data_IF_038791483500
#
_entry.id   IF_038791483500
#
_cell.length_a   1.000
_cell.length_b   1.000
_cell.length_c   1.000
_cell.angle_alpha   90.00
_cell.angle_beta   90.00
_cell.angle_gamma   90.00
#
_symmetry.space_group_name_H-M   'P 1'
#
loop_
_entity.id
_entity.type
_entity.pdbx_description
1 polymer ?
#
# COMPACT_ATOMS: atom_id res chain seq x y z
N UNK A 1 32.44 -3.47 -13.87
CA UNK A 1 31.17 -2.40 -13.35
C UNK A 1 30.78 -2.93 -12.20
N UNK A 2 30.84 -1.58 -11.31
CA UNK A 2 30.54 -1.99 -10.07
C UNK A 2 29.05 -0.68 -9.78
N UNK A 3 28.25 -1.69 -9.05
CA UNK A 3 27.09 -0.58 -9.07
C UNK A 3 26.62 -0.47 -7.33
N UNK A 4 26.42 0.79 -7.10
CA UNK A 4 26.28 0.89 -5.87
C UNK A 4 24.42 0.77 -5.34
N UNK A 5 24.38 0.80 -4.26
CA UNK A 5 23.04 0.71 -3.30
C UNK A 5 22.12 1.48 -3.99
N UNK A 6 21.86 2.58 -4.25
CA UNK A 6 21.51 3.97 -5.05
C UNK A 6 21.50 3.79 -6.44
N UNK A 7 22.01 3.24 -6.87
CA UNK A 7 22.18 2.80 -8.86
C UNK A 7 21.12 2.23 -9.26
N UNK A 8 20.79 1.47 -7.75
CA UNK A 8 19.78 0.23 -8.10
C UNK A 8 18.64 0.13 -7.38
N UNK A 9 18.31 1.20 -6.51
CA UNK A 9 17.25 1.54 -5.74
C UNK A 9 15.99 1.42 -6.37
N UNK A 10 16.33 2.64 -6.77
CA UNK A 10 14.69 3.44 -7.18
C UNK A 10 13.86 2.44 -8.08
N UNK A 11 14.78 1.93 -8.99
CA UNK A 11 14.20 0.99 -10.17
C UNK A 11 13.77 -0.39 -9.66
N UNK A 12 14.89 -0.99 -8.60
CA UNK A 12 14.58 -2.14 -7.82
C UNK A 12 13.07 -1.87 -6.97
N UNK A 13 13.28 -0.79 -6.38
CA UNK A 13 11.95 -0.78 -5.58
C UNK A 13 10.80 -0.53 -6.26
N UNK A 14 10.56 0.15 -7.15
CA UNK A 14 9.45 -0.17 -8.36
C UNK A 14 8.94 -1.47 -8.65
N UNK A 15 10.11 -2.62 -9.39
CA UNK A 15 9.94 -3.53 -9.80
C UNK A 15 9.41 -4.65 -8.62
N UNK A 16 9.63 -4.44 -7.51
CA UNK A 16 9.06 -5.20 -6.02
C UNK A 16 8.21 -4.69 -6.21
N UNK A 17 7.92 -3.54 -6.03
CA UNK A 17 6.46 -3.38 -5.79
C UNK A 17 5.35 -3.91 -6.72
N UNK A 18 5.58 -3.76 -8.13
CA UNK A 18 4.91 -4.68 -9.41
C UNK A 18 4.80 -6.06 -9.25
N UNK A 19 5.74 -6.73 -8.37
CA UNK A 19 5.85 -7.92 -8.30
C UNK A 19 4.99 -7.99 -7.57
N UNK A 20 5.03 -7.84 -6.13
CA UNK A 20 3.95 -7.94 -5.10
C UNK A 20 2.79 -7.41 -5.65
N UNK A 21 2.02 -6.17 -5.93
CA UNK A 21 0.98 -6.24 -6.54
C UNK A 21 0.52 -7.99 -7.51
N UNK A 22 1.39 -8.21 -8.34
CA UNK A 22 0.89 -9.18 -8.97
C UNK A 22 0.80 -10.73 -8.62
N UNK A 23 1.71 -10.72 -7.16
CA UNK A 23 1.80 -11.63 -6.66
C UNK A 23 0.17 -11.42 -5.42
N UNK A 24 -0.06 -10.55 -5.19
CA UNK A 24 -1.31 -10.44 -4.13
C UNK A 24 -2.62 -10.23 -5.26
N UNK A 25 -2.42 -10.35 -6.82
CA UNK A 25 -3.88 -10.33 -7.35
C UNK A 25 -3.69 -11.94 -7.97
N UNK A 26 -2.74 -12.68 -7.84
CA UNK A 26 -2.84 -13.83 -8.10
C UNK A 26 -2.84 -15.11 -7.05
N UNK A 27 -2.54 -14.68 -5.95
CA UNK A 27 -2.67 -15.50 -4.64
C UNK A 27 -4.10 -16.20 -4.75
N UNK A 28 -4.57 -17.30 -4.43
CA UNK A 28 -5.58 -17.91 -4.20
C UNK A 28 -6.85 -17.10 -2.97
N UNK A 29 -7.93 -16.63 -3.66
CA UNK A 29 -9.25 -15.92 -2.80
C UNK A 29 -10.26 -17.25 -2.75
N UNK A 30 -10.81 -17.00 -1.60
CA UNK A 30 -12.31 -17.94 -1.52
C UNK A 30 -13.26 -17.44 -2.43
N UNK A 31 -13.91 -18.63 -2.70
CA UNK A 31 -14.69 -18.97 -4.65
C UNK A 31 -14.07 -17.98 -5.47
N UNK A 32 -12.79 -17.73 -5.94
CA UNK A 32 -12.25 -16.96 -7.16
C UNK A 32 -12.63 -15.57 -6.72
N UNK A 33 -13.26 -15.49 -5.98
CA UNK A 33 -13.45 -13.60 -6.32
C UNK A 33 -12.08 -12.42 -5.55
N UNK A 34 -12.07 -12.44 -6.24
CA UNK A 34 -10.97 -10.91 -6.13
C UNK A 34 -11.37 -9.36 -6.02
N UNK A 35 -11.66 -8.96 -4.45
CA UNK A 35 -11.89 -7.57 -4.45
C UNK A 35 -11.05 -6.56 -3.70
N UNK A 36 -9.68 -7.29 -4.44
CA UNK A 36 -8.07 -6.41 -3.77
C UNK A 36 -8.42 -5.35 -5.07
N UNK A 37 -8.40 -4.13 -4.15
CA UNK A 37 -8.01 -2.82 -5.27
C UNK A 37 -6.51 -2.67 -4.95
N UNK A 38 -5.41 -2.43 -5.36
CA UNK A 38 -4.05 -2.06 -5.66
C UNK A 38 -3.61 -0.13 -6.38
N UNK A 39 -3.09 0.04 -5.60
CA UNK A 39 -2.34 1.55 -6.12
C UNK A 39 -0.99 1.74 -5.79
N UNK A 40 0.19 1.54 -7.01
CA UNK A 40 1.11 1.68 -6.51
C UNK A 40 1.53 4.20 -6.72
N UNK A 41 1.96 4.17 -5.10
CA UNK A 41 2.23 5.29 -5.20
C UNK A 41 3.77 5.60 -5.68
N UNK A 42 4.03 6.74 -6.12
CA UNK A 42 5.97 6.91 -6.29
C UNK A 42 5.64 8.42 -6.42
N UNK A 43 6.97 9.44 -6.04
CA UNK A 43 6.94 10.62 -6.30
C UNK A 43 6.28 11.51 -5.41
N UNK A 44 5.44 12.46 -6.30
CA UNK A 44 4.77 13.48 -5.75
C UNK A 44 3.18 12.75 -5.32
N UNK A 45 3.12 11.81 -5.53
CA UNK A 45 1.46 11.04 -5.45
C UNK A 45 1.55 10.29 -3.65
N UNK A 46 3.21 10.45 -3.29
CA UNK A 46 3.45 9.74 -1.76
C UNK A 46 3.25 11.25 -1.26
N UNK A 47 3.81 12.05 -1.49
CA UNK A 47 3.53 13.89 -0.81
C UNK A 47 2.00 14.56 -0.59
N UNK A 48 1.11 13.73 -1.78
CA UNK A 48 -0.18 13.82 -1.96
C UNK A 48 -0.92 12.80 -0.40
N UNK A 49 -0.69 11.82 -0.33
CA UNK A 49 -1.12 10.76 0.34
C UNK A 49 -0.35 11.15 2.04
N UNK A 50 0.67 11.43 2.21
CA UNK A 50 1.36 12.05 3.51
C UNK A 50 0.59 13.52 3.65
N UNK A 51 0.50 14.46 3.09
CA UNK A 51 -0.14 15.47 3.09
C UNK A 51 -1.78 15.48 3.44
N UNK A 52 -2.38 14.45 2.73
CA UNK A 52 -3.98 14.14 3.62
C UNK A 52 -3.82 13.43 4.44
N UNK A 53 -3.05 12.55 4.98
CA UNK A 53 -2.69 12.13 5.86
C UNK A 53 -2.74 12.91 7.47
N UNK A 54 -1.61 14.10 7.15
CA UNK A 54 -1.49 15.20 8.02
C UNK A 54 -2.46 15.94 8.48
N UNK A 55 -3.69 16.00 7.42
CA UNK A 55 -4.94 16.84 7.45
C UNK A 55 -6.02 16.20 8.87
N UNK A 56 -6.03 14.38 8.41
CA UNK A 56 -6.81 13.53 9.38
C UNK A 56 -5.98 13.78 10.49
N UNK A 57 -5.01 13.95 10.77
CA UNK A 57 -4.53 13.88 12.22
C UNK A 57 -4.59 15.33 12.76
N UNK A 58 -4.91 16.38 12.56
CA UNK A 58 -4.93 17.26 13.06
C UNK A 58 -6.29 17.22 13.23
N UNK A 59 -7.38 16.66 12.29
CA UNK A 59 -9.00 17.19 11.91
C UNK A 59 -9.38 16.14 13.21
N UNK A 60 -8.90 15.11 13.49
CA UNK A 60 -9.42 13.67 13.99
C UNK A 60 -8.50 14.15 15.85
N UNK A 61 -7.68 14.33 15.52
CA UNK A 61 -6.82 14.62 16.96
C UNK A 61 -6.18 13.50 17.69
N UNK A 62 -5.39 12.55 16.03
CA UNK A 62 -4.99 11.34 15.96
C UNK A 62 -3.86 11.84 15.83
N UNK A 63 -2.82 11.86 16.61
CA UNK A 63 -1.30 11.81 16.64
C UNK A 63 -0.52 11.14 15.69
N UNK A 64 -1.07 9.48 15.73
CA UNK A 64 0.04 8.41 14.78
C UNK A 64 -0.18 8.83 13.47
N UNK A 65 -1.47 9.32 13.33
CA UNK A 65 -1.44 9.73 11.39
C UNK A 65 -0.24 10.43 11.11
N UNK A 66 0.13 11.32 11.76
CA UNK A 66 0.96 12.49 11.61
C UNK A 66 2.67 11.97 11.50
N UNK A 67 3.00 10.85 12.48
CA UNK A 67 4.19 10.39 12.55
C UNK A 67 3.63 9.27 11.14
N UNK A 68 2.71 8.53 10.95
CA UNK A 68 2.78 7.84 9.68
C UNK A 68 2.98 8.47 8.52
N UNK A 69 2.51 9.40 8.39
CA UNK A 69 3.19 10.81 7.37
C UNK A 69 4.32 11.10 6.80
N UNK A 70 4.76 11.44 8.07
CA UNK A 70 6.20 11.73 7.78
C UNK A 70 6.72 10.44 7.66
N UNK A 71 6.43 9.16 8.11
CA UNK A 71 7.27 7.86 7.66
C UNK A 71 7.17 7.63 6.18
N UNK A 72 6.10 7.41 5.55
CA UNK A 72 5.63 7.25 4.17
C UNK A 72 6.35 8.58 3.26
N UNK A 73 6.43 9.66 3.68
CA UNK A 73 7.07 10.90 2.97
C UNK A 73 8.80 10.88 2.23
N UNK A 74 9.11 10.12 3.44
CA UNK A 74 10.61 9.29 3.08
C UNK A 74 10.62 8.17 2.23
N UNK A 75 9.34 7.45 1.77
CA UNK A 75 9.81 6.36 1.21
C UNK A 75 9.52 6.38 -0.48
N UNK A 76 10.48 5.39 -1.22
CA UNK A 76 10.65 5.81 -2.39
C UNK A 76 9.47 4.94 -3.39
N UNK A 77 8.66 4.21 -2.58
CA UNK A 77 7.07 3.63 -3.14
C UNK A 77 6.62 3.03 -1.43
N UNK A 78 5.05 3.62 -2.14
CA UNK A 78 4.12 2.95 -1.49
C UNK A 78 2.70 2.07 -2.63
N UNK A 79 3.13 1.04 -1.64
CA UNK A 79 1.38 0.16 -2.22
C UNK A 79 0.34 0.42 -1.30
N UNK A 80 -0.40 0.57 -1.73
CA UNK A 80 -1.99 1.16 -1.32
C UNK A 80 -2.97 -0.52 -1.52
N UNK A 81 -2.77 -1.06 -0.24
CA UNK A 81 -3.91 -2.22 -0.52
C UNK A 81 -5.61 -1.79 -0.26
N UNK A 82 -7.06 -1.84 -0.96
CA UNK A 82 -8.31 -1.49 -0.28
C UNK A 82 -9.00 -2.60 -0.95
N UNK A 83 -10.09 -3.16 -0.18
CA UNK A 83 -11.50 -4.06 -0.42
C UNK A 83 -12.01 -3.25 -0.10
N UNK A 84 -13.28 -3.77 -0.95
CA UNK A 84 -14.99 -3.47 -0.25
C UNK A 84 -15.02 -4.23 1.09
N UNK A 85 -16.14 -3.65 2.10
CA UNK A 85 -16.47 -4.41 2.95
C UNK A 85 -17.38 -5.28 2.16
N UNK A 86 -17.16 -6.57 2.20
CA UNK A 86 -18.21 -7.08 1.52
C UNK A 86 -17.87 -9.04 1.80
N UNK A 87 -18.79 -9.47 2.94
CA UNK A 87 -18.06 -10.59 3.81
C UNK A 87 -18.94 -11.89 2.49
N UNK A 88 -17.88 -12.98 2.39
CA UNK A 88 -18.55 -13.81 1.42
C UNK A 88 -19.61 -15.34 2.03
N UNK A 89 -19.69 -14.60 3.52
CA UNK A 89 -20.74 -15.53 4.28
C UNK A 89 -19.94 -17.40 4.23
N UNK A 90 -18.96 -16.96 4.41
CA UNK A 90 -18.57 -18.41 4.88
C UNK A 90 -18.44 -18.84 6.90
N UNK A 91 -18.85 -20.14 7.12
CA UNK A 91 -19.60 -20.54 7.95
C UNK A 91 -18.49 -20.90 9.26
N UNK A 92 -17.09 -20.37 8.49
CA UNK A 92 -15.99 -21.16 9.04
C UNK A 92 -14.30 -19.73 8.90
N UNK A 93 -14.80 -18.86 8.61
CA UNK A 93 -13.96 -17.93 8.29
C UNK A 93 -14.64 -16.74 8.27
N UNK A 94 -14.44 -15.88 8.50
CA UNK A 94 -14.55 -14.30 9.36
C UNK A 94 -13.71 -13.10 8.68
N UNK A 95 -12.48 -13.71 8.17
CA UNK A 95 -11.29 -12.99 7.89
C UNK A 95 -11.62 -11.63 6.28
N UNK A 96 -12.61 -12.39 5.74
CA UNK A 96 -13.39 -11.58 4.30
C UNK A 96 -13.84 -10.21 4.99
N UNK A 97 -14.15 -9.86 6.06
CA UNK A 97 -15.08 -9.24 6.07
C UNK A 97 -16.47 -10.03 7.12
#
# INVERSE_FOLDING_TARGET
MVLTFDDIKENSVIEIAKKMMLAARTAPKARGTDNIHMLLLIDEDIKKLAAHMKIIAQRDQVAFFERDANNIEQASAVVLFGTPFKSLGLKNCGWCG
#
